data_IF_328475545938
#
_entry.id   IF_328475545938
#
_cell.length_a   1.000
_cell.length_b   1.000
_cell.length_c   1.000
_cell.angle_alpha   90.00
_cell.angle_beta   90.00
_cell.angle_gamma   90.00
#
_symmetry.space_group_name_H-M   'P 1'
#
loop_
_entity.id
_entity.type
_entity.pdbx_description
1 polymer ?
#
# COMPACT_ATOMS: atom_id res chain seq x y z
N UNK A 1 21.62 -3.08 -10.78
CA UNK A 1 21.13 -3.98 -9.69
C UNK A 1 20.30 -3.26 -8.59
N UNK A 2 19.26 -3.26 -8.78
CA UNK A 2 17.86 -2.81 -7.33
C UNK A 2 18.32 -3.83 -6.78
N UNK A 3 18.82 -3.82 -5.29
CA UNK A 3 18.47 -4.76 -4.25
C UNK A 3 17.15 -5.34 -3.88
N UNK A 4 17.07 -6.64 -3.78
CA UNK A 4 15.94 -7.38 -3.85
C UNK A 4 14.74 -7.12 -3.18
N UNK A 5 15.15 -6.21 -2.26
CA UNK A 5 13.85 -5.45 -1.77
C UNK A 5 14.46 -3.95 -1.23
N UNK A 6 14.74 -2.85 -1.93
CA UNK A 6 15.22 -1.84 -2.26
C UNK A 6 14.43 -0.94 -0.66
N UNK A 7 12.90 -1.06 -0.71
CA UNK A 7 11.89 -0.20 0.75
C UNK A 7 12.13 -0.44 1.88
N UNK A 8 13.22 -1.78 1.84
CA UNK A 8 13.61 -2.35 3.43
C UNK A 8 14.91 -1.91 3.74
N UNK A 9 16.15 -0.98 2.77
CA UNK A 9 17.31 -0.86 3.21
C UNK A 9 17.28 0.80 3.09
N UNK A 10 15.96 1.38 2.13
CA UNK A 10 16.46 2.69 1.88
C UNK A 10 14.56 3.07 2.08
N UNK A 11 14.30 3.58 3.23
CA UNK A 11 13.00 4.33 3.63
C UNK A 11 12.72 5.26 2.88
N UNK A 12 13.40 6.18 2.40
CA UNK A 12 13.20 7.48 1.66
C UNK A 12 12.69 6.83 0.09
N UNK A 13 13.43 6.16 -0.27
CA UNK A 13 12.82 5.09 -1.82
C UNK A 13 11.89 5.56 -2.04
N UNK A 14 11.48 5.91 -3.31
CA UNK A 14 9.78 5.98 -4.32
C UNK A 14 9.15 5.19 -3.94
N UNK A 15 8.36 5.18 -3.52
CA UNK A 15 6.76 3.75 -3.44
C UNK A 15 7.55 2.81 -1.57
N UNK A 16 8.34 3.57 -1.29
CA UNK A 16 8.38 2.23 0.34
C UNK A 16 8.10 2.57 1.21
N UNK A 17 6.93 3.40 1.36
CA UNK A 17 5.92 3.46 2.65
C UNK A 17 4.73 2.58 2.17
N UNK A 18 4.17 2.70 1.18
CA UNK A 18 3.54 1.96 0.41
C UNK A 18 3.56 0.41 0.15
N UNK A 19 4.91 0.22 -0.14
CA UNK A 19 5.54 -1.15 -0.32
C UNK A 19 5.52 -1.92 1.48
N UNK A 20 6.26 -1.38 2.26
CA UNK A 20 6.29 -1.28 4.10
C UNK A 20 4.69 -1.72 4.45
N UNK A 21 3.95 -0.78 4.12
CA UNK A 21 2.38 -1.06 4.25
C UNK A 21 1.76 -1.81 4.21
N UNK A 22 1.90 -2.13 2.77
CA UNK A 22 1.23 -3.49 1.73
C UNK A 22 1.77 -5.01 2.31
N UNK A 23 3.28 -4.81 2.64
CA UNK A 23 4.10 -5.98 3.40
C UNK A 23 3.29 -6.30 4.79
N UNK A 24 3.40 -5.39 6.02
CA UNK A 24 2.75 -5.46 7.04
C UNK A 24 1.15 -6.10 7.08
N UNK A 25 0.80 -5.69 6.14
CA UNK A 25 -1.39 -5.93 6.19
C UNK A 25 -1.30 -6.83 5.06
N UNK A 26 -0.83 -7.26 4.06
CA UNK A 26 -1.06 -7.82 2.78
C UNK A 26 -0.19 -9.23 2.90
N UNK A 27 1.03 -9.54 3.18
CA UNK A 27 1.61 -10.61 2.96
C UNK A 27 1.62 -11.68 4.00
N UNK A 28 1.32 -12.63 3.49
CA UNK A 28 0.43 -13.91 4.18
C UNK A 28 1.23 -14.30 5.02
N UNK A 29 2.60 -14.60 5.86
CA UNK A 29 3.08 -14.42 6.44
C UNK A 29 3.31 -13.45 7.85
N UNK A 30 2.97 -12.13 7.20
CA UNK A 30 3.22 -10.96 8.45
C UNK A 30 1.93 -10.61 8.28
N UNK A 31 0.97 -10.64 7.92
CA UNK A 31 -1.12 -10.27 8.33
C UNK A 31 -1.40 -10.94 8.98
N UNK A 32 -1.28 -10.45 10.27
CA UNK A 32 -2.20 -10.52 11.57
C UNK A 32 -3.84 -11.05 11.20
N UNK A 33 -4.62 -11.72 11.54
CA UNK A 33 -6.31 -12.12 11.03
C UNK A 33 -6.70 -10.98 11.29
N UNK A 34 -7.33 -10.40 9.67
CA UNK A 34 -7.60 -8.90 9.28
C UNK A 34 -7.08 -7.92 9.32
N UNK A 35 -5.56 -8.31 8.17
CA UNK A 35 -4.70 -7.33 7.97
C UNK A 35 -5.58 -5.87 6.81
N UNK A 36 -6.31 -6.10 6.34
CA UNK A 36 -7.67 -4.89 5.43
C UNK A 36 -8.04 -3.93 6.54
N UNK A 37 -8.76 -5.07 7.00
CA UNK A 37 -9.98 -3.78 7.65
C UNK A 37 -8.85 -3.77 9.05
N UNK A 38 -7.64 -3.99 9.16
CA UNK A 38 -6.62 -3.08 10.33
C UNK A 38 -6.03 -1.91 9.64
N UNK A 39 -5.96 -2.40 8.38
CA UNK A 39 -5.73 -1.10 7.36
C UNK A 39 -6.36 -0.21 7.47
N UNK A 40 -7.82 -0.11 7.43
CA UNK A 40 -8.81 0.34 6.90
C UNK A 40 -8.46 1.66 8.22
N UNK A 41 -9.17 0.72 9.39
CA UNK A 41 -9.10 1.34 10.98
C UNK A 41 -7.76 2.38 11.15
N UNK A 42 -6.47 1.85 10.70
CA UNK A 42 -5.27 2.80 11.02
C UNK A 42 -5.81 4.04 10.23
N UNK A 43 -5.90 4.05 8.82
CA UNK A 43 -5.93 5.35 8.16
C UNK A 43 -7.25 6.08 8.24
N UNK A 44 -8.27 5.48 9.00
CA UNK A 44 -9.34 6.00 9.08
C UNK A 44 -9.33 6.91 10.89
N UNK A 45 -8.16 6.24 11.64
CA UNK A 45 -7.48 6.96 12.80
C UNK A 45 -6.92 8.41 12.54
N UNK A 46 -6.20 7.98 11.06
CA UNK A 46 -5.36 9.18 11.60
C UNK A 46 -5.71 10.22 10.51
N UNK A 47 -7.20 10.00 9.37
CA UNK A 47 -7.73 10.92 8.90
C UNK A 47 -8.58 11.49 9.75
N UNK A 48 -9.43 11.04 10.61
CA UNK A 48 -10.29 11.43 11.59
C UNK A 48 -10.22 11.88 13.02
N UNK A 49 -9.03 11.23 13.62
CA UNK A 49 -8.83 11.78 14.51
C UNK A 49 -7.30 12.52 14.77
N UNK A 50 -6.37 12.35 13.69
CA UNK A 50 -5.36 13.10 13.41
C UNK A 50 -4.44 11.98 14.82
N UNK A 51 -4.40 11.19 14.78
CA UNK A 51 -3.72 9.93 15.01
C UNK A 51 -2.25 9.87 14.23
N UNK A 52 -0.93 9.68 14.83
CA UNK A 52 0.24 9.32 13.95
C UNK A 52 0.74 8.30 14.65
N UNK A 53 0.93 7.00 13.61
CA UNK A 53 1.65 6.00 14.01
C UNK A 53 3.11 6.02 13.80
N UNK A 54 3.09 5.06 15.12
CA UNK A 54 4.79 4.85 15.18
C UNK A 54 5.75 4.25 13.83
N UNK A 55 4.72 3.24 13.30
CA UNK A 55 5.15 2.05 12.60
C UNK A 55 5.58 2.67 11.09
N UNK A 56 4.14 3.21 10.75
CA UNK A 56 4.19 3.69 8.82
C UNK A 56 3.27 5.33 9.04
N UNK A 57 4.05 5.83 7.96
CA UNK A 57 3.46 7.08 7.92
C UNK A 57 2.20 7.31 6.70
N UNK A 58 1.18 7.15 7.44
CA UNK A 58 0.03 6.94 6.80
C UNK A 58 -0.40 8.21 5.50
N UNK A 59 -0.10 9.20 5.98
CA UNK A 59 -0.04 10.35 4.83
C UNK A 59 0.43 10.05 3.81
N UNK A 60 2.01 9.45 3.89
CA UNK A 60 2.92 9.64 2.95
C UNK A 60 2.16 7.64 1.95
N UNK A 61 2.12 7.22 3.05
CA UNK A 61 1.51 5.67 2.16
C UNK A 61 -0.21 6.06 1.34
N UNK A 62 -0.86 6.57 1.27
CA UNK A 62 -2.31 7.80 0.89
C UNK A 62 -1.58 7.93 -0.22
N UNK A 63 -0.20 9.09 -0.33
CA UNK A 63 0.04 9.95 -1.32
C UNK A 63 0.93 8.61 -2.63
N UNK A 64 1.28 7.77 -2.11
CA UNK A 64 2.50 6.86 -3.02
C UNK A 64 1.30 5.90 -3.32
N UNK A 65 0.22 5.45 -3.17
CA UNK A 65 -1.10 4.42 -3.30
C UNK A 65 -1.84 5.28 -4.60
N UNK A 66 -1.98 6.57 -4.20
CA UNK A 66 -2.80 7.62 -5.14
C UNK A 66 -1.85 7.52 -6.47
N UNK A 67 -0.46 7.93 -6.40
CA UNK A 67 0.69 8.26 -7.50
C UNK A 67 0.37 6.46 -8.20
N UNK A 68 0.53 5.33 -7.17
CA UNK A 68 0.52 3.75 -8.08
C UNK A 68 -0.70 3.58 -8.75
N UNK A 69 -1.86 4.15 -8.40
CA UNK A 69 -3.32 4.16 -9.05
C UNK A 69 -3.23 4.89 -10.16
N UNK A 70 -2.69 5.93 -9.87
CA UNK A 70 -3.06 6.82 -11.36
C UNK A 70 -2.05 6.87 -12.42
N UNK A 71 -0.81 6.40 -11.77
CA UNK A 71 0.50 5.66 -13.17
C UNK A 71 1.40 4.85 -12.30
N UNK A 72 0.84 3.20 -13.13
CA UNK A 72 1.07 2.10 -12.07
C UNK A 72 2.29 1.74 -12.91
N UNK A 73 2.82 2.50 -13.85
CA UNK A 73 4.10 2.45 -14.60
C UNK A 73 5.29 2.80 -13.53
N UNK A 74 5.00 4.04 -12.49
CA UNK A 74 6.32 4.40 -11.79
C UNK A 74 6.44 3.71 -10.47
N UNK A 75 5.78 2.42 -10.37
CA UNK A 75 5.91 1.49 -9.67
C UNK A 75 7.27 0.03 -9.99
N UNK A 76 8.16 0.10 -9.29
CA UNK A 76 8.92 -0.84 -10.43
C UNK A 76 8.54 -2.29 -10.41
N UNK A 77 8.21 -2.81 -10.87
CA UNK A 77 8.08 -3.99 -11.41
C UNK A 77 8.21 -5.47 -10.45
N UNK A 78 7.38 -5.91 -10.34
CA UNK A 78 7.36 -7.46 -9.47
C UNK A 78 8.00 -6.58 -8.28
N UNK A 79 7.84 -5.06 -7.69
CA UNK A 79 7.93 -5.14 -6.39
C UNK A 79 6.87 -5.29 -5.58
N UNK A 80 5.76 -4.96 -6.04
CA UNK A 80 4.44 -5.29 -4.86
C UNK A 80 4.12 -6.84 -5.09
N UNK A 81 4.39 -7.30 -6.42
CA UNK A 81 4.13 -8.79 -5.80
C UNK A 81 5.13 -9.58 -4.74
N UNK A 82 6.12 -8.89 -4.72
CA UNK A 82 7.22 -9.29 -3.62
C UNK A 82 6.89 -9.19 -2.09
N UNK A 83 6.04 -7.70 -1.76
CA UNK A 83 5.74 -7.39 -0.71
C UNK A 83 4.56 -8.11 -0.31
N UNK A 84 4.02 -8.37 -1.43
CA UNK A 84 2.21 -8.97 -0.71
C UNK A 84 2.38 -10.43 -0.89
N UNK A 85 3.20 -10.87 -1.74
CA UNK A 85 2.49 -12.29 -2.69
C UNK A 85 0.99 -12.73 -2.78
N UNK A 86 0.33 -11.43 -3.24
CA UNK A 86 -0.96 -12.14 -4.13
C UNK A 86 -0.80 -12.92 -5.30
N UNK A 87 -1.74 -13.30 -5.16
CA UNK A 87 -2.10 -14.51 -6.68
C UNK A 87 -3.47 -14.46 -7.01
N UNK A 88 -4.23 -13.62 -6.31
CA UNK A 88 -5.31 -13.70 -6.93
C UNK A 88 -6.16 -12.52 -8.00
N UNK A 89 -5.19 -12.10 -8.35
CA UNK A 89 -5.17 -10.98 -8.91
C UNK A 89 -4.71 -10.78 -10.23
N UNK A 90 -5.42 -9.98 -11.32
CA UNK A 90 -5.03 -10.50 -12.53
C UNK A 90 -3.54 -9.78 -12.69
N UNK A 91 -3.41 -8.64 -12.06
CA UNK A 91 -2.11 -7.64 -12.08
C UNK A 91 -1.91 -6.57 -11.06
N UNK A 92 -0.83 -5.90 -11.22
CA UNK A 92 -0.65 -5.17 -9.85
C UNK A 92 -1.48 -3.92 -9.69
N UNK A 93 -2.13 -3.03 -10.92
CA UNK A 93 -3.12 -2.32 -10.82
C UNK A 93 -4.47 -2.74 -9.83
N UNK A 94 -5.00 -4.16 -10.35
CA UNK A 94 -6.04 -4.54 -10.02
C UNK A 94 -5.61 -5.00 -8.01
N UNK A 95 -5.04 -5.48 -8.13
CA UNK A 95 -4.61 -5.27 -6.19
C UNK A 95 -4.29 -3.58 -5.76
N UNK A 96 -3.73 -2.88 -6.19
CA UNK A 96 -3.91 -1.77 -6.31
C UNK A 96 -5.55 -1.01 -5.78
N UNK A 97 -6.21 -1.04 -6.71
CA UNK A 97 -7.65 -1.13 -6.83
C UNK A 97 -8.63 -1.61 -5.47
N UNK A 98 -7.95 -2.88 -5.29
CA UNK A 98 -8.46 -3.66 -3.90
C UNK A 98 -8.30 -3.05 -2.79
N UNK A 99 -6.54 -2.34 -2.85
CA UNK A 99 -6.27 -2.09 -1.52
C UNK A 99 -6.81 -0.84 -1.58
N UNK A 100 -7.20 -0.28 -2.06
CA UNK A 100 -7.87 1.36 -2.03
C UNK A 100 -9.56 0.70 -1.67
N UNK A 101 -9.96 0.13 -2.09
CA UNK A 101 -11.72 -0.31 -1.63
C UNK A 101 -11.64 -0.72 0.01
N UNK A 102 -10.76 -1.52 0.12
CA UNK A 102 -10.41 -2.09 1.75
C UNK A 102 -10.40 -0.64 2.58
N UNK A 103 -9.35 0.37 2.16
CA UNK A 103 -9.29 1.21 2.95
C UNK A 103 -10.71 2.17 2.57
N UNK A 104 -11.10 2.16 1.84
CA UNK A 104 -12.46 3.52 1.52
C UNK A 104 -13.64 2.86 0.26
N UNK A 105 -14.55 1.41 1.04
CA UNK A 105 -15.23 1.33 0.45
C UNK A 105 -16.35 2.25 -0.19
N UNK A 106 -16.66 1.89 -0.91
CA UNK A 106 -17.59 2.80 -1.83
C UNK A 106 -17.38 4.57 -2.56
N UNK A 107 -16.18 4.68 -2.26
CA UNK A 107 -15.41 5.97 -2.55
C UNK A 107 -14.83 5.76 -4.57
N UNK A 108 -14.86 6.39 -5.03
CA UNK A 108 -14.16 5.91 -6.27
C UNK A 108 -12.51 6.10 -6.63
N UNK A 109 -12.24 5.45 -7.49
CA UNK A 109 -10.65 5.23 -7.55
C UNK A 109 -10.27 6.92 -7.58
N UNK A 110 -8.77 7.36 -7.15
CA UNK A 110 -8.35 8.06 -7.92
C UNK A 110 -7.94 8.53 -8.80
N UNK A 111 -9.00 9.17 -9.84
CA UNK A 111 -8.44 8.88 -11.12
C UNK A 111 -8.58 10.64 -11.42
N UNK A 112 -7.06 10.92 -12.16
CA UNK A 112 -6.41 11.80 -12.72
C UNK A 112 -6.82 13.16 -13.11
N UNK A 113 -6.49 14.10 -11.56
CA UNK A 113 -7.84 15.12 -12.07
C UNK A 113 -7.41 16.80 -12.99
#
# INVERSE_FOLDING_TARGET
MATLDYWRDDPDAPFAELLAVLETFYHPELNEANGPEALSRLVHRVESEGFTSAHHDVPRFLAELRTALSDPGRLPDGQLCKATYYDEEPDDAAFLERVWRDIYPGRPLPSDG
#
